data_IF_443199637419
#
_entry.id   IF_443199637419
#
_cell.length_a   1.000
_cell.length_b   1.000
_cell.length_c   1.000
_cell.angle_alpha   90.00
_cell.angle_beta   90.00
_cell.angle_gamma   90.00
#
_symmetry.space_group_name_H-M   'P 1'
#
loop_
_entity.id
_entity.type
_entity.pdbx_description
1 polymer ?
#
# COMPACT_ATOMS: atom_id res chain seq x y z
N UNK A 1 2.41 5.97 -7.37
CA UNK A 1 2.67 4.71 -6.57
C UNK A 1 3.89 3.61 -5.90
N UNK A 2 3.39 3.42 -4.87
CA UNK A 2 4.35 2.95 -3.80
C UNK A 2 3.67 1.28 -3.08
N UNK A 3 5.13 0.70 -3.38
CA UNK A 3 4.75 -0.51 -3.45
C UNK A 3 4.62 -0.49 -1.27
N UNK A 4 3.84 -1.38 -0.92
CA UNK A 4 3.86 -0.96 0.50
C UNK A 4 2.71 -2.32 1.28
N UNK A 5 3.81 -2.66 2.46
CA UNK A 5 3.76 -3.88 3.25
C UNK A 5 2.24 -3.37 4.50
N UNK A 6 1.41 -4.04 3.97
CA UNK A 6 0.71 -3.34 5.13
C UNK A 6 0.07 -4.54 6.50
N UNK A 7 -0.32 -4.43 7.48
CA UNK A 7 -0.95 -5.31 8.39
C UNK A 7 -2.18 -5.57 7.90
N UNK A 8 -2.03 -7.18 7.29
CA UNK A 8 -2.94 -8.30 7.27
C UNK A 8 -3.96 -8.81 8.36
N UNK A 9 -3.63 -9.95 7.83
CA UNK A 9 -4.65 -10.50 8.91
C UNK A 9 -3.58 -11.44 10.08
N UNK A 10 -3.75 -10.75 11.77
CA UNK A 10 -2.61 -11.05 12.24
C UNK A 10 -2.97 -12.83 12.62
N UNK A 11 -3.80 -13.39 12.07
CA UNK A 11 -4.51 -14.53 12.90
C UNK A 11 -3.90 -16.17 11.59
N UNK A 12 -3.83 -15.58 10.06
CA UNK A 12 -3.08 -16.07 9.68
C UNK A 12 -2.07 -17.05 9.64
N UNK A 13 -2.07 -18.33 9.02
CA UNK A 13 -0.72 -19.40 9.42
C UNK A 13 0.90 -18.79 8.83
N UNK A 14 0.62 -18.02 8.08
CA UNK A 14 1.68 -17.51 6.98
C UNK A 14 1.88 -16.07 6.94
N UNK A 15 3.54 -15.62 7.33
CA UNK A 15 3.80 -14.24 7.17
C UNK A 15 3.45 -13.57 6.11
N UNK A 16 3.52 -13.82 4.96
CA UNK A 16 2.96 -13.44 3.68
C UNK A 16 1.43 -13.08 3.80
N UNK A 17 0.90 -13.30 4.51
CA UNK A 17 -1.16 -13.37 4.75
C UNK A 17 -1.04 -12.23 5.93
N UNK A 18 -0.19 -12.76 6.91
CA UNK A 18 -0.21 -11.34 8.03
C UNK A 18 0.03 -9.92 7.62
N UNK A 19 1.59 -10.30 6.35
CA UNK A 19 1.57 -8.75 6.13
C UNK A 19 1.95 -8.63 4.51
N UNK A 20 0.61 -8.87 3.51
CA UNK A 20 0.26 -8.98 2.50
C UNK A 20 1.10 -7.28 2.04
N UNK A 21 1.56 -7.17 0.69
CA UNK A 21 2.17 -6.15 -0.02
C UNK A 21 1.30 -5.93 -1.29
N UNK A 22 1.17 -4.83 -0.97
CA UNK A 22 0.07 -4.33 -1.78
C UNK A 22 0.41 -2.38 -2.16
N UNK A 23 0.17 -1.99 -3.31
CA UNK A 23 0.07 -0.63 -4.02
C UNK A 23 -0.75 0.01 -3.44
N UNK A 24 0.31 1.71 -3.18
CA UNK A 24 -0.64 2.39 -2.52
C UNK A 24 -0.34 3.79 -3.27
N UNK A 25 -1.59 4.49 -3.75
CA UNK A 25 -1.04 5.76 -3.91
C UNK A 25 -0.45 6.99 -2.65
N UNK A 26 0.39 7.74 -3.36
CA UNK A 26 1.04 8.67 -2.53
C UNK A 26 0.34 9.05 -1.51
N UNK A 27 -1.39 9.70 -1.52
CA UNK A 27 -1.73 9.97 -0.72
C UNK A 27 -2.50 8.97 -0.03
N UNK A 28 -2.69 8.21 0.00
CA UNK A 28 -3.14 7.11 0.66
C UNK A 28 -1.64 6.39 1.82
N UNK A 29 -0.73 6.40 1.64
CA UNK A 29 0.35 6.70 2.32
C UNK A 29 0.77 7.69 3.28
N UNK A 30 0.61 9.16 2.32
CA UNK A 30 0.53 10.43 3.44
C UNK A 30 -0.41 10.08 4.52
N UNK A 31 -1.90 10.00 4.26
CA UNK A 31 -2.81 9.94 5.44
C UNK A 31 -2.63 9.03 5.96
N UNK A 32 -2.21 7.73 5.84
CA UNK A 32 -1.79 6.49 6.90
C UNK A 32 -1.14 7.28 7.63
N UNK A 33 0.40 7.94 7.21
CA UNK A 33 1.20 8.16 7.87
C UNK A 33 0.95 9.42 9.17
N UNK A 34 0.23 10.00 8.51
CA UNK A 34 -0.60 11.33 9.45
C UNK A 34 -1.08 10.69 10.91
N UNK A 35 -1.77 8.92 10.41
CA UNK A 35 -2.61 8.99 11.47
C UNK A 35 -1.98 7.87 12.72
N UNK A 36 -0.45 8.14 12.50
CA UNK A 36 0.73 7.92 13.67
C UNK A 36 0.54 6.24 14.16
N UNK A 37 0.13 6.13 15.16
CA UNK A 37 -0.03 4.79 15.95
C UNK A 37 -1.09 4.36 15.02
N UNK A 38 -1.83 5.15 14.40
CA UNK A 38 -3.04 3.60 13.77
C UNK A 38 -2.68 3.86 12.04
N UNK A 39 -1.10 3.86 11.67
CA UNK A 39 -0.65 3.25 10.60
C UNK A 39 -0.93 2.13 10.82
N UNK A 40 -1.65 1.59 9.17
CA UNK A 40 -1.55 0.18 8.63
C UNK A 40 -0.82 -0.26 8.05
N UNK A 41 0.42 0.75 7.48
CA UNK A 41 1.50 0.49 6.74
C UNK A 41 2.36 0.51 7.77
N UNK A 42 3.15 -0.90 7.84
CA UNK A 42 3.71 -1.64 8.28
C UNK A 42 5.72 -1.17 7.54
N UNK A 43 5.42 -1.39 6.65
CA UNK A 43 6.89 -0.56 5.10
C UNK A 43 7.18 -0.10 4.62
N UNK A 44 7.02 0.89 3.67
CA UNK A 44 6.97 1.67 2.36
C UNK A 44 8.49 1.06 1.49
N UNK A 45 8.14 -0.42 0.91
CA UNK A 45 9.34 -0.66 -0.36
C UNK A 45 9.92 0.44 -0.89
N UNK A 46 9.08 1.44 -1.66
CA UNK A 46 9.45 2.66 -2.78
C UNK A 46 8.57 2.29 -3.67
N UNK A 47 9.03 2.41 -5.05
CA UNK A 47 8.24 2.03 -6.26
C UNK A 47 7.38 0.63 -6.48
N UNK A 48 5.75 1.35 -6.84
CA UNK A 48 5.01 0.48 -6.90
C UNK A 48 5.50 -0.80 -7.86
N UNK A 49 5.04 -1.67 -7.81
CA UNK A 49 5.29 -3.19 -8.12
C UNK A 49 4.10 -3.80 -9.28
N UNK A 50 4.81 -3.69 -10.57
CA UNK A 50 3.70 -4.61 -11.58
C UNK A 50 3.16 -5.48 -11.69
N UNK A 51 3.50 -6.51 -10.40
CA UNK A 51 2.57 -7.50 -10.51
C UNK A 51 1.73 -7.31 -9.53
N UNK A 52 2.01 -6.80 -8.59
CA UNK A 52 0.22 -6.41 -7.31
C UNK A 52 -0.90 -5.21 -8.65
N UNK A 53 -0.66 -5.15 -9.56
CA UNK A 53 -1.01 -4.15 -10.34
C UNK A 53 -0.89 -2.58 -10.46
N UNK A 54 -1.51 -2.25 -11.33
CA UNK A 54 -1.24 -0.27 -11.52
C UNK A 54 -2.36 0.45 -10.91
N UNK A 55 -3.21 -0.37 -9.69
CA UNK A 55 -3.97 0.60 -8.95
C UNK A 55 -3.61 0.10 -7.47
N UNK A 56 -4.96 1.75 -6.56
CA UNK A 56 -3.98 1.71 -5.40
C UNK A 56 -5.27 0.28 -4.70
N UNK A 57 -4.57 -0.36 -3.80
CA UNK A 57 -5.92 -1.18 -3.26
C UNK A 57 -6.73 -0.32 -2.19
N UNK A 58 -6.38 0.36 -1.49
CA UNK A 58 -7.27 1.15 -0.65
C UNK A 58 -8.32 1.85 -1.51
N UNK A 59 -8.18 2.88 -2.44
CA UNK A 59 -9.20 3.64 -2.88
C UNK A 59 -8.95 3.99 -4.24
N UNK A 60 -8.26 2.40 -4.90
CA UNK A 60 -9.13 2.25 -6.60
C UNK A 60 -7.76 3.06 -7.54
N UNK A 61 -7.20 4.42 -7.08
CA UNK A 61 -6.86 5.43 -7.93
C UNK A 61 -5.60 4.26 -8.90
N UNK A 62 -5.64 4.73 -9.88
CA UNK A 62 -4.47 4.37 -11.22
C UNK A 62 -3.28 5.03 -11.48
N UNK A 63 -2.44 3.73 -11.74
CA UNK A 63 -0.84 4.63 -11.60
C UNK A 63 -0.79 5.50 -12.72
N UNK A 64 -1.60 5.19 -13.70
CA UNK A 64 -1.78 6.32 -15.19
C UNK A 64 -2.20 7.95 -14.68
N UNK A 65 -3.68 8.35 -13.28
CA UNK A 65 -3.46 9.32 -13.41
C UNK A 65 -2.89 10.45 -12.19
N UNK A 66 -1.43 9.71 -11.81
CA UNK A 66 -0.24 10.78 -11.20
C UNK A 66 0.22 10.97 -12.06
N UNK A 67 0.74 10.65 -13.67
CA UNK A 67 1.50 11.20 -14.74
C UNK A 67 0.27 12.15 -15.51
N UNK A 68 -0.47 12.90 -15.49
CA UNK A 68 -1.06 13.60 -16.34
C UNK A 68 -1.15 15.21 -15.53
N UNK A 69 -0.10 16.30 -15.69
CA UNK A 69 -0.16 17.37 -15.31
C UNK A 69 0.34 18.19 -16.28
#
# INVERSE_FOLDING_TARGET
>A
MKKCVVYGDMQADSAADQYPTVNLCDDCVEEDQKAGENTRIVTVEGAGDPDLGDSCEWCGAEASEEHTA
#
